data_IF_833611976945
#
_entry.id   IF_833611976945
#
_cell.length_a   1.000
_cell.length_b   1.000
_cell.length_c   1.000
_cell.angle_alpha   90.00
_cell.angle_beta   90.00
_cell.angle_gamma   90.00
#
_symmetry.space_group_name_H-M   'P 1'
#
loop_
_entity.id
_entity.type
_entity.pdbx_description
1 polymer ?
#
# COMPACT_ATOMS: atom_id res chain seq x y z
N UNK A 1 -15.86 -1.70 -5.96
CA UNK A 1 -15.47 -2.39 -5.10
C UNK A 1 -13.46 -3.27 -5.39
N UNK A 2 -13.02 -2.77 -4.24
CA UNK A 2 -11.37 -3.85 -4.54
C UNK A 2 -11.76 -4.93 -5.06
N UNK A 3 -10.70 -5.66 -6.34
CA UNK A 3 -11.07 -7.14 -6.51
C UNK A 3 -10.29 -8.13 -5.66
N UNK A 4 -9.88 -8.00 -4.45
CA UNK A 4 -8.57 -8.22 -3.66
C UNK A 4 -9.69 -7.57 -2.10
N UNK A 5 -9.75 -8.48 -1.47
CA UNK A 5 -9.90 -8.40 0.33
C UNK A 5 -8.61 -8.49 0.89
N UNK A 6 -8.69 -7.88 2.28
CA UNK A 6 -8.08 -7.54 3.04
C UNK A 6 -7.07 -8.83 3.24
N UNK A 7 -7.39 -9.80 3.22
CA UNK A 7 -6.83 -10.97 3.44
C UNK A 7 -5.80 -11.57 2.35
N UNK A 8 -6.76 -11.48 1.35
CA UNK A 8 -5.77 -12.13 0.22
C UNK A 8 -4.92 -11.24 -0.27
N UNK A 9 -5.01 -10.00 -0.27
CA UNK A 9 -3.86 -8.67 -0.41
C UNK A 9 -2.54 -9.27 0.59
N UNK A 10 -3.24 -9.26 2.10
CA UNK A 10 -2.22 -9.35 2.66
C UNK A 10 -1.19 -10.96 2.76
N UNK A 11 -2.39 -11.93 1.97
CA UNK A 11 -1.51 -12.93 1.86
C UNK A 11 -0.16 -13.12 0.19
N UNK A 12 -0.51 -12.06 -0.03
CA UNK A 12 -0.17 -12.02 -1.96
C UNK A 12 1.18 -10.92 -1.33
N UNK A 13 0.95 -10.36 -0.35
CA UNK A 13 2.33 -9.26 0.19
C UNK A 13 3.34 -10.28 0.72
N UNK A 14 3.01 -10.86 1.82
CA UNK A 14 3.30 -12.31 2.33
C UNK A 14 4.26 -12.40 1.61
N UNK A 15 3.60 -13.69 0.78
CA UNK A 15 4.15 -14.61 -0.29
C UNK A 15 5.59 -14.26 -1.15
N UNK A 16 5.22 -12.97 -1.80
CA UNK A 16 6.70 -12.56 -2.09
C UNK A 16 7.41 -11.52 -1.89
N UNK A 17 7.50 -11.05 -0.50
CA UNK A 17 7.76 -10.40 0.35
C UNK A 17 7.90 -8.75 -0.20
N UNK A 18 7.80 -8.31 -1.41
CA UNK A 18 7.69 -7.13 -2.16
C UNK A 18 6.70 -6.43 -2.41
N UNK A 19 6.77 -5.10 -2.15
CA UNK A 19 5.59 -3.95 -2.93
C UNK A 19 6.65 -2.66 -4.20
N UNK A 20 7.17 -3.01 -4.75
CA UNK A 20 7.25 -1.57 -5.68
C UNK A 20 6.99 -1.09 -5.60
N UNK A 21 7.25 -0.05 -5.38
CA UNK A 21 6.57 2.03 -5.80
C UNK A 21 6.39 2.32 -6.53
N UNK A 22 5.71 3.00 -7.50
CA UNK A 22 6.11 4.03 -8.37
C UNK A 22 5.29 5.02 -8.96
N UNK A 23 5.26 6.21 -9.61
CA UNK A 23 4.78 6.74 -9.88
C UNK A 23 5.41 7.16 -11.54
N UNK A 24 4.57 7.23 -12.46
CA UNK A 24 4.37 7.92 -13.49
C UNK A 24 3.78 8.47 -14.40
N UNK A 25 3.59 10.03 -14.64
CA UNK A 25 2.70 10.72 -15.00
C UNK A 25 2.20 9.45 -16.60
N UNK A 26 2.90 9.19 -17.36
CA UNK A 26 2.31 8.54 -18.70
C UNK A 26 1.52 7.12 -18.24
N UNK A 27 -0.23 7.00 -18.39
CA UNK A 27 -0.75 5.38 -18.10
C UNK A 27 0.31 4.41 -18.53
N UNK A 28 0.91 4.36 -20.63
CA UNK A 28 1.37 3.44 -20.63
C UNK A 28 2.82 3.28 -20.33
N UNK A 29 3.34 3.80 -19.82
CA UNK A 29 5.01 3.62 -19.47
C UNK A 29 4.42 3.20 -17.83
N UNK A 30 3.22 3.25 -16.86
CA UNK A 30 2.87 3.13 -15.85
C UNK A 30 3.06 1.36 -15.75
N UNK A 31 1.74 1.26 -17.13
CA UNK A 31 1.21 -0.04 -17.46
C UNK A 31 2.31 -1.13 -17.84
N UNK A 32 2.75 -0.63 -18.56
CA UNK A 32 4.78 -1.88 -18.82
C UNK A 32 5.27 -1.59 -17.94
N UNK A 33 5.39 -1.15 -16.92
CA UNK A 33 6.12 -0.80 -15.34
C UNK A 33 4.90 -2.31 -14.70
N UNK A 34 4.14 -1.99 -14.46
CA UNK A 34 3.47 -2.89 -13.80
C UNK A 34 3.35 -4.16 -14.24
N UNK A 35 3.05 -4.72 -15.83
CA UNK A 35 3.63 -5.71 -16.46
C UNK A 35 5.05 -6.56 -16.40
N UNK A 36 5.69 -5.50 -16.34
CA UNK A 36 7.09 -6.27 -15.68
C UNK A 36 6.83 -6.97 -14.72
N UNK A 37 6.95 -6.04 -13.28
CA UNK A 37 6.85 -5.86 -11.78
C UNK A 37 6.08 -7.55 -11.71
N UNK A 38 4.49 -7.88 -12.63
CA UNK A 38 3.63 -8.66 -12.62
C UNK A 38 4.56 -10.02 -13.35
N UNK A 39 5.13 -10.24 -14.33
CA UNK A 39 5.78 -10.99 -15.42
C UNK A 39 7.20 -11.44 -14.36
N UNK A 40 7.86 -10.63 -13.84
CA UNK A 40 8.74 -11.06 -12.42
C UNK A 40 8.33 -11.32 -10.92
N UNK A 41 7.13 -12.14 -10.93
CA UNK A 41 6.51 -12.75 -9.88
C UNK A 41 5.60 -11.74 -8.81
N UNK A 42 6.02 -10.56 -8.88
CA UNK A 42 5.46 -9.35 -7.94
C UNK A 42 3.75 -10.06 -7.87
N UNK A 43 3.14 -9.47 -6.74
CA UNK A 43 1.71 -9.87 -6.54
C UNK A 43 0.98 -8.39 -6.18
N UNK A 44 1.82 -7.76 -5.55
CA UNK A 44 1.39 -6.34 -4.77
C UNK A 44 2.15 -4.94 -5.27
N UNK A 45 1.33 -3.90 -6.10
CA UNK A 45 2.24 -3.25 -6.38
C UNK A 45 1.61 -1.65 -6.03
N UNK A 46 2.38 -1.05 -5.82
CA UNK A 46 1.74 0.29 -4.90
C UNK A 46 2.24 1.43 -5.82
N UNK A 47 1.09 2.14 -6.92
CA UNK A 47 1.05 3.23 -7.56
C UNK A 47 0.74 4.29 -6.16
N UNK A 48 1.83 5.69 -6.78
CA UNK A 48 1.56 6.72 -5.71
C UNK A 48 1.19 8.02 -6.24
N UNK A 49 -0.06 9.06 -5.40
CA UNK A 49 -0.86 10.07 -5.39
C UNK A 49 0.58 11.18 -5.69
N UNK A 50 1.00 11.12 -6.68
CA UNK A 50 2.16 12.19 -6.06
C UNK A 50 1.90 13.48 -7.76
N UNK A 51 1.38 13.34 -8.22
CA UNK A 51 0.79 14.37 -9.81
C UNK A 51 -0.24 14.63 -9.85
N UNK A 52 -0.54 16.13 -10.51
CA UNK A 52 -1.66 15.92 -10.66
C UNK A 52 -2.67 15.07 -12.09
N UNK A 53 -3.69 14.59 -11.97
CA UNK A 53 -4.65 13.33 -12.57
C UNK A 53 -4.10 12.32 -12.06
N UNK A 54 -3.20 12.18 -11.36
CA UNK A 54 -2.69 10.61 -10.93
C UNK A 54 -3.92 9.90 -10.85
N UNK A 55 -4.83 10.08 -10.26
CA UNK A 55 -6.33 8.95 -10.43
C UNK A 55 -6.71 8.73 -11.97
N UNK A 56 -6.40 9.54 -12.75
CA UNK A 56 -6.76 8.99 -14.07
C UNK A 56 -5.55 7.82 -14.87
N UNK A 57 -4.33 8.32 -14.21
CA UNK A 57 -3.71 6.74 -14.39
C UNK A 57 -3.59 5.80 -13.47
N UNK A 58 -4.26 6.06 -12.66
CA UNK A 58 -4.60 4.67 -11.39
C UNK A 58 -5.36 4.04 -12.05
N UNK A 59 -6.90 4.62 -12.42
CA UNK A 59 -7.42 3.99 -13.07
C UNK A 59 -7.42 3.54 -14.25
N UNK A 60 -6.77 3.93 -15.51
CA UNK A 60 -5.89 3.11 -16.57
C UNK A 60 -5.41 2.02 -16.24
N UNK A 61 -4.61 1.81 -15.29
CA UNK A 61 -3.88 0.53 -14.62
C UNK A 61 -4.65 -0.15 -13.82
N UNK A 62 -5.34 -0.10 -12.95
CA UNK A 62 -6.71 -1.25 -12.42
C UNK A 62 -7.55 -1.36 -13.11
N UNK A 63 -7.87 -0.97 -14.62
CA UNK A 63 -8.35 -1.32 -15.74
C UNK A 63 -7.33 -2.43 -16.56
N UNK A 64 -6.47 -1.92 -16.73
CA UNK A 64 -4.83 -2.72 -17.26
C UNK A 64 -4.61 -3.88 -17.02
N UNK A 65 -4.27 -3.93 -15.52
CA UNK A 65 -4.30 -5.00 -14.57
C UNK A 65 -5.38 -5.94 -14.29
N UNK A 66 -6.69 -5.63 -14.66
CA UNK A 66 -7.63 -6.81 -14.21
C UNK A 66 -7.93 -7.51 -15.31
N UNK A 67 -7.17 -7.71 -16.37
CA UNK A 67 -7.27 -7.87 -17.89
C UNK A 67 -5.67 -8.77 -17.93
N UNK A 68 -4.81 -8.04 -17.80
CA UNK A 68 -3.25 -8.75 -18.16
C UNK A 68 -2.70 -8.77 -17.36
N UNK A 69 -2.83 -8.50 -15.70
CA UNK A 69 -2.14 -8.61 -14.54
C UNK A 69 -3.00 -9.44 -13.10
N UNK A 70 -4.15 -10.53 -13.96
CA UNK A 70 -5.17 -10.59 -12.98
C UNK A 70 -5.00 -11.53 -11.68
N UNK A 71 -3.64 -11.45 -10.81
CA UNK A 71 -3.23 -12.26 -9.82
C UNK A 71 -2.57 -11.10 -8.81
N UNK A 72 -2.65 -9.52 -9.64
CA UNK A 72 -2.10 -7.91 -9.37
C UNK A 72 -2.89 -7.52 -8.33
N UNK A 73 -2.33 -7.28 -7.20
CA UNK A 73 -3.18 -6.28 -6.02
C UNK A 73 -2.36 -4.90 -6.76
N UNK A 74 -3.58 -3.91 -7.15
CA UNK A 74 -2.81 -2.35 -7.04
C UNK A 74 -3.26 -1.98 -5.80
N UNK A 75 -2.44 -1.22 -5.03
CA UNK A 75 -2.56 -0.21 -4.30
C UNK A 75 -2.25 1.14 -4.76
N UNK A 76 -2.47 1.95 -3.67
CA UNK A 76 -2.64 3.73 -3.71
C UNK A 76 -1.59 4.12 -2.86
N UNK A 77 -0.49 4.44 -3.04
CA UNK A 77 0.29 5.76 -1.79
C UNK A 77 0.17 6.97 -1.94
N UNK A 78 0.93 7.53 -0.48
CA UNK A 78 0.89 8.73 -0.68
C UNK A 78 -0.33 9.62 0.28
N UNK A 79 -0.93 8.48 0.22
CA UNK A 79 -2.39 8.71 0.89
C UNK A 79 -2.56 9.76 2.85
N UNK A 80 -2.87 10.69 2.32
CA UNK A 80 -2.69 11.51 3.80
C UNK A 80 -4.15 11.77 4.71
N UNK A 81 -5.41 11.64 3.67
CA UNK A 81 -6.84 11.83 3.98
C UNK A 81 -7.45 11.43 4.11
N UNK A 82 -8.90 10.76 4.53
CA UNK A 82 -10.03 9.96 3.89
C UNK A 82 -10.59 9.99 3.06
N UNK A 83 -10.49 11.47 2.60
CA UNK A 83 -11.69 11.65 1.56
C UNK A 83 -10.62 10.99 0.22
N UNK A 84 -9.70 11.64 0.27
CA UNK A 84 -8.47 10.86 -1.04
C UNK A 84 -8.93 9.55 -1.01
N UNK A 85 -8.58 8.78 0.37
CA UNK A 85 -8.52 7.61 0.34
C UNK A 85 -9.86 6.27 0.09
N UNK A 86 -11.03 7.43 0.09
CA UNK A 86 -12.07 6.79 -0.49
C UNK A 86 -12.64 6.89 -1.73
N UNK A 87 -11.69 8.00 -2.02
CA UNK A 87 -11.78 8.22 -3.78
C UNK A 87 -11.47 6.93 -4.52
N UNK A 88 -10.16 7.04 -3.87
CA UNK A 88 -9.05 5.94 -4.80
C UNK A 88 -9.97 4.57 -4.65
N UNK A 89 -10.36 3.76 -3.23
CA UNK A 89 -11.00 3.00 -3.30
C UNK A 89 -12.33 2.58 -3.86
N UNK A 90 -13.24 3.67 -4.80
CA UNK A 90 -14.17 3.78 -5.43
C UNK A 90 -13.08 3.53 -6.60
N UNK A 91 -11.69 3.67 -6.96
CA UNK A 91 -11.83 3.78 -8.38
C UNK A 91 -10.64 1.97 -8.79
N UNK A 92 -10.77 1.38 -7.65
CA UNK A 92 -10.47 -0.26 -7.23
C UNK A 92 -9.21 -0.53 -6.69
N UNK A 93 -8.35 0.73 -5.53
CA UNK A 93 -7.74 0.62 -4.93
C UNK A 93 -8.09 -0.82 -4.40
N UNK A 94 -6.93 -2.08 -3.83
CA UNK A 94 -6.64 -3.68 -3.17
C UNK A 94 -6.07 -2.85 -1.30
N UNK A 95 -5.46 -2.09 -2.12
CA UNK A 95 -4.82 -1.32 -0.88
C UNK A 95 -4.56 -0.16 -0.27
N UNK A 96 -4.27 0.69 0.48
CA UNK A 96 -4.18 1.82 0.69
C UNK A 96 -3.03 2.15 1.71
N UNK A 97 -1.33 3.52 1.08
CA UNK A 97 -0.22 2.99 1.98
C UNK A 97 -0.49 4.60 2.38
N UNK A 98 0.13 5.67 3.57
CA UNK A 98 0.31 6.71 3.87
C UNK A 98 1.15 6.62 4.56
N UNK A 99 2.33 8.53 4.08
CA UNK A 99 3.11 8.16 4.77
C UNK A 99 3.29 8.45 6.35
N UNK A 100 2.08 8.39 6.42
CA UNK A 100 1.97 8.69 8.05
C UNK A 100 0.53 8.22 8.63
N UNK A 101 0.65 7.86 10.05
CA UNK A 101 -0.69 7.52 10.77
C UNK A 101 -1.78 8.11 10.38
N UNK A 102 -2.86 7.36 10.16
CA UNK A 102 -4.23 8.75 10.13
C UNK A 102 -5.08 7.71 10.46
N UNK A 103 -5.46 7.61 12.20
CA UNK A 103 -6.91 6.80 12.38
C UNK A 103 -8.23 6.26 11.31
N UNK A 104 -8.73 8.01 10.44
CA UNK A 104 -9.61 7.87 9.66
C UNK A 104 -9.33 7.33 8.89
N UNK A 105 -8.53 6.88 7.82
CA UNK A 105 -8.00 6.06 6.93
C UNK A 105 -8.08 4.90 7.09
N UNK A 106 -7.70 4.58 8.27
CA UNK A 106 -8.05 3.11 8.86
C UNK A 106 -9.46 2.48 8.70
N UNK A 107 -9.96 3.80 9.34
CA UNK A 107 -12.15 3.39 9.88
C UNK A 107 -12.44 3.15 8.61
N UNK A 108 -11.93 4.25 7.35
CA UNK A 108 -12.52 4.24 5.60
C UNK A 108 -12.10 2.65 5.02
N UNK A 109 -10.81 2.47 5.47
CA UNK A 109 -10.06 1.23 5.28
C UNK A 109 -10.96 0.06 5.17
N UNK A 110 -11.12 -0.14 6.66
CA UNK A 110 -12.11 -1.41 7.51
C UNK A 110 -12.83 -1.34 6.87
N UNK A 111 -13.95 -0.25 6.89
CA UNK A 111 -15.85 -0.28 5.92
C UNK A 111 -15.66 -1.05 5.21
N UNK A 112 -14.61 -1.17 4.14
CA UNK A 112 -14.57 -1.56 2.75
C UNK A 112 -13.61 -3.27 2.75
N UNK A 113 -13.54 -3.32 4.10
CA UNK A 113 -12.02 -4.94 3.98
C UNK A 113 -11.07 -4.53 3.39
N UNK A 114 -10.41 -3.41 3.04
CA UNK A 114 -9.18 -2.94 2.30
C UNK A 114 -8.24 -2.85 3.58
N UNK A 115 -7.00 -3.06 3.24
CA UNK A 115 -5.55 -3.03 3.83
C UNK A 115 -5.57 -1.54 4.06
N UNK A 116 -5.05 -1.12 5.08
CA UNK A 116 -4.33 0.35 4.98
C UNK A 116 -3.11 -0.26 5.74
N UNK A 117 -1.98 0.55 4.89
CA UNK A 117 -0.53 0.34 6.00
C UNK A 117 -0.23 1.71 5.89
N UNK A 118 -0.04 2.05 7.05
CA UNK A 118 0.38 3.45 7.42
C UNK A 118 1.73 3.80 7.31
N UNK A 119 2.44 4.90 7.26
CA UNK A 119 4.23 5.05 7.71
C UNK A 119 4.02 5.01 9.14
N UNK A 120 5.00 4.78 10.06
CA UNK A 120 5.22 4.86 11.49
C UNK A 120 6.61 5.13 11.45
N UNK A 121 6.95 5.96 12.27
CA UNK A 121 8.66 6.43 12.42
C UNK A 121 8.58 5.81 14.40
N UNK A 122 8.09 5.65 14.94
CA UNK A 122 7.93 5.20 16.54
C UNK A 122 6.77 3.83 16.90
N UNK A 123 7.43 3.32 17.67
CA UNK A 123 6.60 2.57 18.23
C UNK A 123 5.46 2.16 18.66
N UNK A 124 5.36 3.65 19.26
CA UNK A 124 3.65 4.79 19.71
C UNK A 124 3.02 4.65 18.36
N UNK A 125 3.51 5.31 16.96
CA UNK A 125 2.56 4.88 16.30
C UNK A 125 1.86 3.18 15.41
N UNK A 126 3.17 2.71 15.49
CA UNK A 126 2.99 0.97 15.50
C UNK A 126 1.88 0.62 16.03
N UNK A 127 2.01 0.57 17.28
CA UNK A 127 0.75 0.55 18.20
C UNK A 127 -0.37 0.83 18.04
N UNK A 128 -0.80 2.24 18.06
CA UNK A 128 -1.73 2.93 17.92
C UNK A 128 -2.32 2.31 16.54
N UNK A 129 -1.49 1.84 15.19
CA UNK A 129 -2.23 1.18 13.74
C UNK A 129 -2.97 0.06 14.04
N UNK A 130 -1.60 -0.93 15.15
CA UNK A 130 -2.15 -2.13 15.61
C UNK A 130 -3.76 -2.01 16.04
N UNK A 131 -4.11 -1.12 17.03
CA UNK A 131 -4.92 -0.96 17.98
C UNK A 131 -6.53 -0.92 17.30
N UNK A 132 -6.16 -0.26 15.65
CA UNK A 132 -6.85 0.06 14.74
C UNK A 132 -7.04 -1.08 13.58
N UNK A 133 -6.15 -2.25 13.59
CA UNK A 133 -6.51 -2.93 12.64
C UNK A 133 -5.89 -3.01 11.57
N UNK A 134 -4.40 -2.38 11.60
CA UNK A 134 -3.34 -2.22 10.32
C UNK A 134 -2.46 -3.43 11.14
N UNK A 135 -2.54 -4.92 9.94
CA UNK A 135 -2.06 -6.10 10.30
C UNK A 135 -0.40 -5.40 9.76
N UNK A 136 -0.50 -4.55 8.70
CA UNK A 136 0.58 -4.09 8.29
C UNK A 136 1.36 -2.32 8.56
N UNK A 137 2.64 -1.96 8.94
CA UNK A 137 3.05 -0.92 8.82
C UNK A 137 4.36 -0.69 8.68
N UNK A 138 4.29 0.40 7.66
CA UNK A 138 5.70 1.12 6.58
C UNK A 138 6.34 1.62 7.70
N UNK A 139 7.53 1.20 8.04
CA UNK A 139 8.83 1.74 8.70
C UNK A 139 9.15 3.02 7.43
N UNK A 140 8.83 4.06 7.74
CA UNK A 140 8.99 5.49 7.10
C UNK A 140 9.30 6.84 7.51
N UNK A 141 10.13 7.99 7.43
CA UNK A 141 10.92 7.09 6.27
C UNK A 141 12.21 5.96 6.54
N UNK A 142 12.25 5.29 5.79
CA UNK A 142 13.26 4.18 6.03
C UNK A 142 14.67 4.24 5.94
N UNK A 143 15.19 5.35 5.17
CA UNK A 143 16.49 5.49 5.26
C UNK A 143 16.65 6.49 6.57
N UNK A 144 15.97 6.93 7.25
CA UNK A 144 16.32 7.86 8.53
C UNK A 144 16.52 6.09 9.27
N UNK A 145 15.26 5.29 9.46
CA UNK A 145 15.30 4.33 10.89
C UNK A 145 16.15 3.45 10.47
N UNK A 146 16.28 2.58 9.06
CA UNK A 146 17.16 2.01 9.16
C UNK A 146 16.44 0.26 9.35
N UNK A 147 17.31 -0.56 8.84
CA UNK A 147 17.03 -1.90 9.23
C UNK A 147 17.01 -2.30 10.81
N UNK A 148 17.39 -1.59 11.54
CA UNK A 148 17.95 -1.55 12.88
C UNK A 148 16.92 -1.46 13.50
N UNK A 149 15.64 -0.70 13.00
CA UNK A 149 14.57 -0.34 14.17
C UNK A 149 13.99 -1.30 13.72
N UNK A 150 13.15 -2.19 12.73
CA UNK A 150 12.79 -3.57 12.91
C UNK A 150 13.20 -4.29 13.55
N UNK A 151 14.82 -4.82 13.85
CA UNK A 151 15.11 -5.72 14.34
C UNK A 151 14.85 -5.37 16.01
N UNK A 152 14.68 -4.05 16.32
CA UNK A 152 14.15 -3.77 17.72
C UNK A 152 13.22 -3.63 18.30
N UNK A 153 12.23 -3.79 16.79
CA UNK A 153 10.84 -3.81 17.09
C UNK A 153 10.58 -5.52 17.27
N UNK A 154 11.14 -6.27 16.67
CA UNK A 154 10.26 -7.62 16.70
C UNK A 154 10.78 -8.13 17.60
N UNK A 155 11.40 -7.87 18.66
CA UNK A 155 11.88 -8.22 20.03
C UNK A 155 13.01 -9.35 20.07
N UNK A 156 14.04 -9.61 18.76
CA UNK A 156 15.09 -10.27 18.47
C UNK A 156 15.95 -9.67 19.17
N UNK A 157 16.76 -8.69 19.43
CA UNK A 157 16.99 -8.04 20.56
C UNK A 157 16.35 -7.30 21.49
N UNK A 158 16.47 -8.73 22.57
CA UNK A 158 15.86 -8.16 23.96
C UNK A 158 15.61 -6.55 24.43
N UNK A 159 14.41 -6.13 24.11
CA UNK A 159 13.99 -4.50 25.12
C UNK A 159 15.31 -4.59 26.66
N UNK A 160 16.17 -3.70 26.37
CA UNK A 160 16.64 -3.37 27.85
C UNK A 160 15.93 -2.46 28.23
#
# INVERSE_FOLDING_TARGET
MAKFDKIAVLNKIGSTGMVPVFYHKDAEVAKKVVKACYDGGVRAFEFTNRGDFAQEVFTEIVKFAAKECPEMAIGIGSIVDPATAAMYLQLGANFVVGPLFNPEIAKVCNRRSVAYTPGCGSVSEVGFAQEVGCDLCKVFPGDVYGTNFVKRFDGSDAMV
#
